data_IF_137705434437
#
_entry.id   IF_137705434437
#
_cell.length_a   1.000
_cell.length_b   1.000
_cell.length_c   1.000
_cell.angle_alpha   90.00
_cell.angle_beta   90.00
_cell.angle_gamma   90.00
#
_symmetry.space_group_name_H-M   'P 1'
#
loop_
_entity.id
_entity.type
_entity.pdbx_description
1 polymer ?
#
# COMPACT_ATOMS: atom_id res chain seq x y z
N UNK A 1 34.13 -3.89 -1.74
CA UNK A 1 32.24 -3.99 -1.57
C UNK A 1 31.43 -2.60 -1.52
N UNK A 2 31.31 -1.93 -2.35
CA UNK A 2 30.53 -0.83 -1.64
C UNK A 2 29.49 -0.43 -0.40
N UNK A 3 29.76 0.49 -0.19
CA UNK A 3 28.58 0.81 1.13
C UNK A 3 27.88 1.21 1.30
N UNK A 4 26.86 0.17 1.57
CA UNK A 4 25.13 0.27 1.92
C UNK A 4 25.14 2.23 2.38
N UNK A 5 24.03 3.17 1.48
CA UNK A 5 24.20 3.97 2.58
C UNK A 5 21.70 4.27 2.45
N UNK A 6 21.96 4.88 3.98
CA UNK A 6 20.50 4.89 3.81
C UNK A 6 19.94 6.41 3.83
N UNK A 7 19.53 7.26 2.82
CA UNK A 7 18.92 8.37 3.00
C UNK A 7 17.84 8.77 3.18
N UNK A 8 16.92 9.18 4.47
CA UNK A 8 15.85 9.42 4.80
C UNK A 8 15.41 10.37 3.86
N UNK A 9 14.01 10.07 3.45
CA UNK A 9 13.44 11.33 2.91
C UNK A 9 12.96 12.66 3.44
N UNK A 10 13.04 13.64 3.49
CA UNK A 10 12.55 14.89 4.17
C UNK A 10 11.31 14.69 5.01
N UNK A 11 10.04 13.80 5.01
CA UNK A 11 8.91 13.31 5.81
C UNK A 11 9.28 12.38 6.93
N UNK A 12 8.01 12.18 7.62
CA UNK A 12 7.87 11.41 8.53
C UNK A 12 8.35 10.03 8.36
N UNK A 13 8.64 9.41 7.39
CA UNK A 13 8.91 8.44 6.78
C UNK A 13 9.71 7.87 5.39
N UNK A 14 9.63 6.68 5.04
CA UNK A 14 10.83 6.68 3.70
C UNK A 14 12.34 7.15 3.74
N UNK A 15 13.05 5.99 2.99
CA UNK A 15 14.17 6.80 2.57
C UNK A 15 14.81 5.89 1.17
N UNK A 16 15.90 6.57 0.80
CA UNK A 16 16.61 5.78 -0.35
C UNK A 16 17.69 5.21 0.03
N UNK A 17 17.86 3.77 -0.86
CA UNK A 17 18.72 2.78 -0.40
C UNK A 17 19.67 2.71 -1.49
N UNK A 18 21.14 2.79 -1.33
CA UNK A 18 22.04 2.77 -2.57
C UNK A 18 23.36 1.81 -2.14
N UNK A 19 23.56 1.55 -3.15
CA UNK A 19 25.21 0.54 -2.82
C UNK A 19 24.45 -1.15 -2.11
N UNK A 20 23.46 -1.97 -2.56
CA UNK A 20 22.90 -2.90 -2.49
C UNK A 20 23.40 -3.58 -3.49
N UNK A 21 24.30 -4.31 -3.64
CA UNK A 21 24.09 -5.77 -4.79
C UNK A 21 23.00 -7.01 -4.64
N UNK A 22 22.26 -6.87 -5.98
CA UNK A 22 21.79 -7.92 -6.38
C UNK A 22 21.85 -9.17 -6.39
N UNK A 23 22.62 -9.81 -5.26
CA UNK A 23 22.84 -11.50 -5.20
C UNK A 23 22.20 -11.89 -4.23
N UNK A 24 21.98 -13.11 -4.32
CA UNK A 24 21.30 -13.74 -3.08
C UNK A 24 22.64 -14.99 -2.50
N UNK A 25 22.62 -15.32 -1.55
CA UNK A 25 21.65 -14.55 -0.16
C UNK A 25 22.17 -13.25 -0.42
N UNK A 26 21.87 -12.24 0.61
CA UNK A 26 22.56 -11.20 0.85
C UNK A 26 23.57 -11.50 2.29
N UNK A 27 24.74 -10.33 2.65
CA UNK A 27 25.30 -10.75 3.96
C UNK A 27 24.37 -10.20 4.78
N UNK A 28 25.01 -10.54 6.12
CA UNK A 28 24.24 -10.23 7.11
C UNK A 28 24.90 -8.56 7.53
N UNK A 29 24.84 -7.87 7.42
CA UNK A 29 25.05 -6.62 7.70
C UNK A 29 24.04 -5.70 6.69
N UNK A 30 24.58 -6.11 5.67
CA UNK A 30 23.36 -5.68 4.39
C UNK A 30 22.01 -5.66 4.94
N UNK A 31 21.66 -7.05 5.48
CA UNK A 31 20.17 -7.91 6.29
C UNK A 31 19.82 -6.94 7.11
N UNK A 32 20.43 -6.25 8.25
CA UNK A 32 20.60 -6.08 9.75
C UNK A 32 20.17 -4.05 8.79
N UNK A 33 20.95 -3.44 8.32
CA UNK A 33 20.94 -2.68 7.61
C UNK A 33 19.39 -1.90 6.80
N UNK A 34 19.07 -2.97 6.62
CA UNK A 34 17.54 -2.64 5.34
C UNK A 34 16.39 -3.49 6.54
N UNK A 35 16.83 -4.31 7.33
CA UNK A 35 15.64 -4.17 7.88
C UNK A 35 15.55 -3.16 9.20
N UNK A 36 16.56 -2.85 9.71
CA UNK A 36 16.18 -1.49 10.60
C UNK A 36 15.89 -0.20 9.27
N UNK A 37 16.38 -0.23 8.46
CA UNK A 37 15.73 1.15 7.87
C UNK A 37 14.29 0.79 7.48
N UNK A 38 14.19 -0.39 7.26
CA UNK A 38 12.40 -0.74 6.93
C UNK A 38 11.73 -0.42 8.34
N UNK A 39 11.99 -0.94 9.39
CA UNK A 39 11.15 -0.83 10.75
C UNK A 39 11.18 0.82 10.69
N UNK A 40 12.13 1.66 10.81
CA UNK A 40 12.34 2.67 11.48
C UNK A 40 11.13 3.89 10.16
N UNK A 41 11.32 3.59 8.80
CA UNK A 41 11.01 4.05 7.59
C UNK A 41 9.75 3.52 6.83
N UNK A 42 9.71 2.45 7.12
CA UNK A 42 8.54 1.89 6.02
C UNK A 42 8.48 1.52 4.98
N UNK A 43 9.59 2.44 4.44
CA UNK A 43 9.20 2.71 2.55
C UNK A 43 10.86 2.62 2.21
N UNK A 44 11.42 1.68 1.78
CA UNK A 44 12.69 2.18 1.05
C UNK A 44 12.86 2.07 -0.53
N UNK A 45 13.06 2.92 -1.19
CA UNK A 45 13.47 3.22 -2.48
C UNK A 45 14.38 2.91 -2.95
N UNK A 46 14.91 2.09 -4.05
CA UNK A 46 16.06 1.94 -4.69
C UNK A 46 15.78 2.38 -6.06
N UNK A 47 16.83 3.44 -6.59
CA UNK A 47 17.14 3.80 -7.80
C UNK A 47 18.00 3.37 -9.01
N UNK A 48 17.11 2.74 -10.13
CA UNK A 48 18.30 2.45 -11.34
C UNK A 48 19.00 1.09 -10.69
N UNK A 49 18.34 0.02 -9.79
CA UNK A 49 18.35 -0.64 -9.43
C UNK A 49 17.86 -2.20 -10.52
N UNK A 50 18.78 -2.98 -11.17
CA UNK A 50 18.45 -3.92 -12.17
C UNK A 50 18.42 -4.98 -11.50
N UNK A 51 17.18 -5.57 -11.47
CA UNK A 51 16.69 -6.71 -10.31
C UNK A 51 15.90 -7.83 -11.48
N UNK A 52 16.50 -8.92 -11.24
CA UNK A 52 15.30 -9.80 -11.15
C UNK A 52 14.06 -10.08 -10.35
N UNK A 53 12.68 -10.92 -10.93
CA UNK A 53 11.98 -11.42 -10.12
C UNK A 53 11.98 -11.94 -9.00
N UNK A 54 13.43 -12.88 -8.59
CA UNK A 54 13.74 -13.64 -7.57
C UNK A 54 14.42 -12.51 -6.62
N UNK A 55 15.44 -11.84 -6.94
CA UNK A 55 15.41 -10.61 -6.27
C UNK A 55 14.36 -10.01 -5.65
N UNK A 56 13.76 -9.18 -6.30
CA UNK A 56 12.52 -8.49 -5.76
C UNK A 56 11.50 -9.19 -4.99
N UNK A 57 11.58 -10.84 -5.15
CA UNK A 57 10.95 -11.37 -4.48
C UNK A 57 11.61 -11.89 -2.83
N UNK A 58 12.99 -12.22 -2.97
CA UNK A 58 13.71 -12.31 -1.67
C UNK A 58 13.64 -11.14 -0.88
N UNK A 59 13.65 -10.11 -1.62
CA UNK A 59 13.95 -8.85 -0.72
C UNK A 59 12.37 -8.42 -0.06
N UNK A 60 11.13 -8.68 -0.76
CA UNK A 60 10.35 -8.44 0.03
C UNK A 60 9.57 -9.32 0.95
N UNK A 61 10.24 -10.78 0.95
CA UNK A 61 10.14 -12.35 2.35
C UNK A 61 10.87 -11.61 2.98
N UNK A 62 11.89 -11.17 2.74
CA UNK A 62 13.53 -10.74 3.63
C UNK A 62 12.90 -9.37 4.46
N UNK A 63 12.07 -8.93 4.44
CA UNK A 63 11.85 -7.21 5.07
C UNK A 63 10.13 -8.05 5.94
N UNK A 64 9.45 -8.71 5.26
CA UNK A 64 8.09 -9.49 5.90
C UNK A 64 8.11 -10.16 7.09
N UNK A 65 9.53 -10.84 7.07
CA UNK A 65 9.58 -11.75 8.17
C UNK A 65 10.95 -11.92 9.29
N UNK A 66 10.67 -12.27 9.89
CA UNK A 66 12.34 -12.65 10.97
C UNK A 66 13.33 -13.27 10.26
N UNK A 67 13.17 -14.56 9.91
CA UNK A 67 13.85 -15.31 9.60
C UNK A 67 14.40 -14.87 7.97
N UNK A 68 15.68 -15.58 7.44
CA UNK A 68 16.40 -15.14 6.15
C UNK A 68 15.67 -16.31 5.07
N UNK A 69 15.25 -15.60 4.15
CA UNK A 69 14.21 -16.62 3.18
C UNK A 69 15.22 -17.46 2.61
N UNK A 70 14.60 -18.79 2.43
CA UNK A 70 15.52 -19.63 1.66
C UNK A 70 15.21 -19.55 0.16
N UNK A 71 16.75 -19.52 -0.64
CA UNK A 71 16.43 -18.54 -2.50
C UNK A 71 15.79 -19.94 -3.01
N UNK A 72 15.67 -21.20 -2.60
CA UNK A 72 15.37 -22.46 -3.30
C UNK A 72 13.50 -22.47 -3.01
N UNK A 73 12.97 -21.89 -1.75
CA UNK A 73 11.73 -22.07 -1.49
C UNK A 73 11.09 -20.84 -1.46
N UNK A 74 11.32 -19.40 -2.74
CA UNK A 74 10.72 -18.44 -3.00
C UNK A 74 9.45 -18.58 -3.65
N UNK A 75 8.43 -18.22 -3.07
CA UNK A 75 7.13 -18.04 -4.09
C UNK A 75 7.15 -17.15 -5.16
N UNK A 76 7.74 -17.19 -6.48
CA UNK A 76 7.57 -16.69 -7.31
C UNK A 76 6.64 -16.38 -7.90
N UNK A 77 6.20 -15.41 -8.55
CA UNK A 77 4.86 -14.71 -9.02
C UNK A 77 5.33 -13.63 -10.17
N UNK A 78 5.94 -14.01 -11.47
CA UNK A 78 6.50 -12.90 -12.47
C UNK A 78 5.90 -11.79 -13.22
N UNK A 79 4.41 -12.72 -13.06
CA UNK A 79 3.07 -12.17 -14.03
C UNK A 79 2.14 -10.65 -13.22
N UNK A 80 2.12 -10.44 -11.75
CA UNK A 80 1.23 -9.48 -10.95
C UNK A 80 2.14 -7.90 -11.66
N UNK A 81 1.34 -7.83 -12.90
CA UNK A 81 1.74 -6.43 -13.31
C UNK A 81 0.41 -5.74 -12.91
N UNK A 82 1.11 -4.30 -12.76
CA UNK A 82 0.21 -3.06 -12.63
C UNK A 82 0.11 -2.39 -13.74
N UNK A 83 -0.58 -2.35 -14.93
CA UNK A 83 -0.13 -2.03 -15.70
C UNK A 83 -1.05 -1.39 -17.10
N UNK A 84 -1.27 -0.03 -17.76
CA UNK A 84 -1.96 0.26 -18.50
C UNK A 84 -1.54 -0.09 -20.46
N UNK A 85 -0.58 -0.61 -20.38
CA UNK A 85 -0.51 -1.60 -21.41
C UNK A 85 -0.17 -3.42 -21.85
N UNK A 86 -0.56 -4.11 -20.39
CA UNK A 86 -0.48 -5.33 -20.60
C UNK A 86 -1.94 -5.97 -20.59
N UNK A 87 -2.25 -6.79 -21.53
CA UNK A 87 -3.36 -7.17 -21.25
C UNK A 87 -3.99 -7.29 -20.38
N UNK A 88 -3.73 -8.27 -19.52
CA UNK A 88 -3.30 -8.84 -18.23
C UNK A 88 -3.35 -8.38 -16.76
N UNK A 89 -2.74 -6.83 -17.22
CA UNK A 89 -2.52 -6.12 -16.22
C UNK A 89 -3.24 -5.39 -15.26
N UNK A 90 -3.22 -5.80 -13.93
CA UNK A 90 -4.22 -5.35 -12.69
C UNK A 90 -3.75 -3.57 -12.68
N UNK A 91 -4.88 -2.99 -12.45
CA UNK A 91 -5.53 -1.80 -12.32
C UNK A 91 -5.19 -1.14 -13.56
N UNK A 92 -5.31 -1.25 -14.85
CA UNK A 92 -5.36 -0.47 -15.74
C UNK A 92 -5.61 0.77 -16.22
N UNK A 93 -6.49 1.05 -15.50
CA UNK A 93 -6.92 2.80 -15.34
C UNK A 93 -7.98 3.28 -13.98
N UNK A 94 -7.80 4.68 -14.44
CA UNK A 94 -8.25 5.62 -13.13
C UNK A 94 -7.40 5.70 -12.06
N UNK A 95 -7.91 6.73 -11.19
CA UNK A 95 -7.56 6.69 -9.84
C UNK A 95 -7.89 5.44 -8.74
N UNK A 96 -6.90 4.89 -8.09
CA UNK A 96 -7.09 4.42 -6.49
C UNK A 96 -7.15 5.34 -4.92
N UNK A 97 -8.10 5.24 -4.74
CA UNK A 97 -8.24 5.78 -3.35
C UNK A 97 -7.27 5.26 -1.92
N UNK A 98 -6.85 6.21 -0.97
CA UNK A 98 -5.24 5.73 -0.45
C UNK A 98 -6.04 4.15 0.76
N UNK A 99 -5.18 3.29 0.43
CA UNK A 99 -5.58 2.02 0.61
C UNK A 99 -4.46 1.48 1.38
N UNK A 100 -4.45 -0.04 2.05
CA UNK A 100 -3.90 -0.88 2.57
C UNK A 100 -4.35 -2.31 1.88
N UNK A 101 -3.23 -3.28 0.86
CA UNK A 101 -3.81 -3.74 0.40
C UNK A 101 -4.31 -5.09 1.87
N UNK A 102 -5.78 -6.12 0.94
CA UNK A 102 -5.91 -7.17 2.15
C UNK A 102 -6.54 -6.38 3.44
N UNK A 103 -6.58 -5.14 3.98
CA UNK A 103 -6.70 -4.78 4.92
C UNK A 103 -8.23 -5.48 5.96
N UNK A 104 -8.70 -5.79 4.84
CA UNK A 104 -10.80 -5.97 5.27
C UNK A 104 -10.27 -8.01 5.84
N UNK A 105 -9.05 -8.53 4.75
CA UNK A 105 -9.05 -10.36 5.37
C UNK A 105 -8.72 -10.36 6.19
N UNK A 106 -9.57 -11.43 7.12
CA UNK A 106 -8.66 -12.00 8.25
C UNK A 106 -7.84 -13.28 8.00
N UNK A 107 -7.83 -13.76 6.75
CA UNK A 107 -7.06 -15.02 6.49
C UNK A 107 -5.58 -14.97 5.33
N UNK A 108 -5.92 -13.34 4.83
CA UNK A 108 -4.77 -13.02 3.76
C UNK A 108 -4.02 -11.63 4.30
N UNK A 109 -3.42 -11.80 5.41
CA UNK A 109 -2.91 -10.54 5.15
C UNK A 109 -1.40 -10.12 4.43
N UNK A 110 -1.54 -9.49 3.92
CA UNK A 110 -0.17 -8.74 3.04
C UNK A 110 0.72 -7.57 4.25
N UNK A 111 1.77 -8.02 4.26
CA UNK A 111 2.87 -7.33 5.16
C UNK A 111 3.77 -6.51 5.09
N UNK A 112 4.29 -6.52 3.42
CA UNK A 112 5.23 -5.86 2.47
C UNK A 112 4.57 -6.10 0.64
N UNK A 113 4.57 -4.66 0.05
CA UNK A 113 4.47 -4.97 -1.47
C UNK A 113 5.14 -4.26 -1.94
N UNK A 114 6.45 -4.90 -2.74
CA UNK A 114 7.19 -4.09 -3.73
C UNK A 114 6.86 -4.04 -5.18
N UNK A 115 7.00 -2.67 -5.44
CA UNK A 115 6.52 -2.34 -7.01
C UNK A 115 8.25 -1.72 -7.60
N UNK A 116 8.09 -3.04 -9.02
CA UNK A 116 9.59 -2.05 -9.89
C UNK A 116 9.42 -1.93 -10.95
N UNK A 117 9.67 -0.44 -11.77
CA UNK A 117 9.57 -0.09 -13.12
C UNK A 117 9.93 -1.03 -14.01
N UNK A 118 9.21 -1.69 -14.59
CA UNK A 118 9.55 -2.32 -16.27
C UNK A 118 9.86 -1.42 -17.43
N UNK A 119 8.58 -0.68 -17.56
CA UNK A 119 8.50 0.57 -18.67
C UNK A 119 7.58 1.40 -17.76
N UNK A 120 8.16 2.85 -17.82
CA UNK A 120 7.76 4.05 -17.35
C UNK A 120 8.12 5.13 -18.42
N UNK A 121 6.92 5.14 -19.42
CA UNK A 121 7.12 6.64 -20.05
C UNK A 121 6.69 7.75 -18.92
N UNK A 122 7.13 8.90 -19.42
CA UNK A 122 7.00 10.27 -18.54
C UNK A 122 6.16 11.31 -19.46
N UNK A 123 5.35 12.00 -18.86
CA UNK A 123 5.57 12.10 -16.99
C UNK A 123 4.65 10.72 -16.60
N UNK A 124 5.09 10.17 -15.88
CA UNK A 124 4.73 8.72 -15.28
C UNK A 124 3.65 9.32 -14.03
N UNK A 125 2.45 8.74 -13.99
CA UNK A 125 2.07 8.58 -12.76
C UNK A 125 2.41 8.21 -11.43
N UNK A 126 2.56 8.95 -10.73
CA UNK A 126 3.15 8.45 -9.17
C UNK A 126 2.42 7.74 -8.30
N UNK A 127 2.72 7.25 -7.45
CA UNK A 127 2.41 6.24 -6.64
C UNK A 127 2.63 7.08 -5.19
N UNK A 128 0.98 7.54 -4.49
CA UNK A 128 1.00 8.35 -3.35
C UNK A 128 1.53 7.52 -2.14
N UNK A 129 1.59 8.28 -1.41
CA UNK A 129 1.74 7.08 0.12
C UNK A 129 1.35 8.18 1.25
N UNK A 130 0.90 7.70 2.60
CA UNK A 130 1.34 8.19 3.75
C UNK A 130 1.38 7.06 4.67
N UNK A 131 1.66 7.85 6.23
CA UNK A 131 2.05 7.12 7.45
C UNK A 131 1.11 7.23 8.22
N UNK A 132 -0.16 5.54 8.39
CA UNK A 132 -0.77 5.52 9.63
C UNK A 132 0.22 5.69 10.58
N UNK A 133 0.99 5.94 11.28
CA UNK A 133 2.19 5.94 12.23
C UNK A 133 2.09 7.06 12.78
N UNK A 134 2.36 8.10 11.40
CA UNK A 134 2.27 9.60 11.72
C UNK A 134 0.61 10.08 12.04
N UNK A 135 0.13 9.82 11.11
CA UNK A 135 -0.87 10.05 11.50
C UNK A 135 -1.89 9.90 12.91
N UNK A 136 -1.69 8.75 13.47
CA UNK A 136 -1.48 8.63 14.48
C UNK A 136 -1.38 9.17 16.09
N UNK A 137 0.31 9.27 15.94
CA UNK A 137 1.16 10.39 16.47
C UNK A 137 0.54 11.88 16.78
N UNK A 138 0.27 12.36 15.20
CA UNK A 138 -0.11 13.40 15.02
C UNK A 138 -1.52 13.84 15.12
N UNK A 139 -2.79 12.91 15.84
CA UNK A 139 -3.97 13.07 15.48
C UNK A 139 -4.51 14.18 16.73
N UNK A 140 -4.72 14.87 16.57
CA UNK A 140 -5.89 15.95 17.30
C UNK A 140 -6.38 14.99 18.24
N UNK A 141 -6.33 15.39 19.78
CA UNK A 141 -6.84 15.01 21.25
C UNK A 141 -8.11 14.67 20.74
N UNK A 142 -9.42 15.63 20.25
CA UNK A 142 -10.19 15.59 20.40
C UNK A 142 -11.16 14.31 19.44
N UNK A 143 -10.08 14.17 18.48
CA UNK A 143 -10.30 12.65 18.05
C UNK A 143 -10.10 11.55 18.24
N UNK A 144 -8.89 11.33 19.12
CA UNK A 144 -8.41 10.58 19.66
C UNK A 144 -8.82 9.83 20.36
N UNK A 145 -9.77 11.31 21.23
CA UNK A 145 -10.28 10.71 22.72
C UNK A 145 -11.65 9.64 21.56
N UNK A 146 -12.00 10.56 20.61
CA UNK A 146 -12.96 9.22 20.38
C UNK A 146 -13.02 7.79 19.76
N UNK A 147 -11.90 7.90 19.52
CA UNK A 147 -10.93 6.17 19.01
C UNK A 147 -10.30 5.52 19.33
N UNK A 148 -9.49 6.29 20.71
CA UNK A 148 -8.42 5.12 20.81
C UNK A 148 -9.03 3.90 21.11
N UNK A 149 -10.06 3.39 21.97
CA UNK A 149 -10.38 2.11 22.18
C UNK A 149 -11.35 1.73 21.59
N UNK A 150 -11.74 2.74 20.34
CA UNK A 150 -12.75 1.62 19.61
C UNK A 150 -11.93 0.79 18.12
N UNK A 151 -12.50 0.19 17.90
CA UNK A 151 -12.58 -0.81 16.31
C UNK A 151 -13.39 -0.06 15.36
N UNK A 152 -13.36 -0.36 14.39
CA UNK A 152 -13.86 -0.47 12.89
C UNK A 152 -13.81 -1.62 12.26
N UNK A 153 -14.65 -1.49 11.56
CA UNK A 153 -15.31 -2.60 10.08
C UNK A 153 -14.75 -2.80 9.20
N UNK A 154 -13.76 -3.41 8.54
CA UNK A 154 -13.09 -3.68 7.78
C UNK A 154 -13.91 -4.65 6.76
N UNK A 155 -14.41 -3.89 5.65
CA UNK A 155 -14.85 -4.79 4.63
C UNK A 155 -14.81 -3.88 3.20
N UNK A 156 -14.89 -4.55 2.23
CA UNK A 156 -14.64 -3.78 0.85
C UNK A 156 -15.45 -3.76 0.33
N UNK A 157 -16.71 -2.79 0.16
CA UNK A 157 -18.01 -2.72 -0.16
C UNK A 157 -17.71 -1.39 -0.97
N UNK A 158 -18.21 -2.13 -2.26
CA UNK A 158 -18.42 -0.61 -3.62
C UNK A 158 -19.16 0.59 -3.58
N UNK A 159 -20.39 0.11 -2.56
CA UNK A 159 -21.50 1.34 -2.42
C UNK A 159 -20.38 2.10 -1.45
N UNK A 160 -20.02 1.84 -0.24
CA UNK A 160 -19.17 2.79 0.48
C UNK A 160 -18.25 3.55 -0.24
N UNK A 161 -17.72 2.22 -0.61
CA UNK A 161 -16.42 2.87 -2.06
C UNK A 161 -16.82 4.22 -2.98
N UNK A 162 -17.83 3.90 -3.52
CA UNK A 162 -18.01 4.94 -4.47
C UNK A 162 -18.97 6.40 -3.88
N UNK A 163 -19.70 6.31 -2.44
CA UNK A 163 -20.09 7.05 -1.88
C UNK A 163 -18.89 8.08 -1.53
N UNK A 164 -17.62 7.51 -0.92
CA UNK A 164 -16.14 8.12 -0.83
C UNK A 164 -15.67 8.72 -2.21
N UNK A 165 -15.98 8.36 -3.06
CA UNK A 165 -15.36 8.79 -4.36
C UNK A 165 -16.46 9.51 -4.85
N UNK A 166 -17.75 10.22 -4.09
CA UNK A 166 -18.41 10.98 -4.74
C UNK A 166 -17.96 12.04 -5.45
N UNK A 167 -18.71 12.28 -7.01
CA UNK A 167 -18.30 13.31 -7.47
C UNK A 167 -16.58 13.28 -8.66
N UNK A 168 -16.43 12.07 -8.13
CA UNK A 168 -14.41 11.90 -9.17
C UNK A 168 -15.22 10.90 -10.08
N UNK A 169 -15.31 10.94 -11.66
CA UNK A 169 -15.65 10.00 -12.19
C UNK A 169 -14.59 9.07 -12.79
N UNK A 170 -13.14 9.23 -12.20
CA UNK A 170 -12.00 8.26 -12.70
C UNK A 170 -11.38 7.64 -11.47
N UNK A 171 -12.33 6.93 -11.07
CA UNK A 171 -11.90 6.40 -9.91
C UNK A 171 -12.48 4.95 -10.24
N UNK A 172 -11.09 3.93 -9.96
CA UNK A 172 -11.69 2.88 -10.37
C UNK A 172 -12.06 1.97 -9.59
N UNK A 173 -13.30 1.09 -9.47
CA UNK A 173 -13.57 0.07 -8.74
C UNK A 173 -13.56 -0.95 -9.41
N UNK A 174 -12.69 -1.65 -7.99
CA UNK A 174 -12.58 -3.19 -8.37
C UNK A 174 -13.47 -3.88 -7.87
N UNK A 175 -14.31 -4.79 -8.95
CA UNK A 175 -15.34 -5.50 -7.85
C UNK A 175 -14.63 -6.84 -7.61
N UNK A 176 -14.62 -6.90 -6.27
CA UNK A 176 -13.93 -7.69 -5.26
C UNK A 176 -15.21 -8.84 -5.13
N UNK A 177 -15.14 -10.55 -5.22
CA UNK A 177 -16.18 -10.72 -4.63
C UNK A 177 -15.96 -11.65 -3.50
N UNK A 178 -15.67 -10.51 -2.37
CA UNK A 178 -15.24 -10.60 -0.97
C UNK A 178 -16.41 -11.41 -0.37
N UNK A 179 -17.42 -11.68 -0.53
CA UNK A 179 -18.57 -12.29 0.13
C UNK A 179 -19.21 -11.51 1.17
N UNK A 180 -19.67 -12.28 2.70
CA UNK A 180 -19.82 -11.66 3.68
C UNK A 180 -18.45 -11.30 4.73
N UNK A 181 -17.05 -11.57 3.98
CA UNK A 181 -16.10 -11.16 4.90
C UNK A 181 -15.73 -10.47 5.59
N UNK A 182 -16.29 -9.78 6.58
CA UNK A 182 -15.14 -8.30 7.29
C UNK A 182 -14.40 -9.03 8.42
N UNK A 183 -13.15 -7.86 8.55
CA UNK A 183 -12.76 -8.17 9.77
C UNK A 183 -13.03 -6.72 10.69
N UNK A 184 -12.90 -6.74 12.04
CA UNK A 184 -13.58 -5.93 12.92
C UNK A 184 -11.64 -5.67 13.62
N UNK A 185 -11.27 -4.38 13.24
CA UNK A 185 -9.61 -4.38 13.87
C UNK A 185 -9.83 -2.75 14.59
N UNK A 186 -8.93 -3.00 15.85
CA UNK A 186 -9.11 -1.60 16.30
C UNK A 186 -8.27 -0.49 15.79
N UNK A 187 -8.99 0.60 15.81
CA UNK A 187 -8.45 1.78 14.92
C UNK A 187 -7.07 2.32 15.70
N UNK A 188 -7.00 2.60 16.91
CA UNK A 188 -5.73 2.51 17.25
C UNK A 188 -4.95 0.96 17.30
N UNK A 189 -4.37 0.71 16.05
CA UNK A 189 -4.20 -0.57 15.88
C UNK A 189 -2.28 -0.48 16.02
N UNK A 190 -1.76 -1.87 16.71
CA UNK A 190 -0.43 -2.01 17.30
C UNK A 190 0.04 -2.59 15.92
N UNK A 191 1.04 -2.26 15.23
CA UNK A 191 1.47 -3.02 14.47
C UNK A 191 2.59 -4.15 15.22
N UNK A 192 2.17 -5.20 14.10
CA UNK A 192 3.24 -6.78 14.89
C UNK A 192 4.10 -6.74 14.71
N UNK A 193 4.92 -6.22 13.97
CA UNK A 193 6.26 -6.28 13.94
C UNK A 193 7.22 -5.07 14.49
N UNK A 194 6.86 -3.73 14.71
CA UNK A 194 7.05 -2.67 15.50
C UNK A 194 6.70 -2.69 16.32
N UNK A 195 5.96 -2.86 16.88
CA UNK A 195 5.23 -2.32 17.89
C UNK A 195 4.63 -1.05 18.42
N UNK A 196 4.52 -0.50 16.96
CA UNK A 196 3.90 1.16 17.17
C UNK A 196 2.82 1.49 16.67
N UNK A 197 1.93 2.16 17.78
CA UNK A 197 0.68 2.51 17.16
C UNK A 197 0.29 2.82 15.81
N UNK A 198 -0.47 2.48 15.21
CA UNK A 198 -1.23 2.81 13.90
C UNK A 198 -2.53 3.44 14.02
N UNK A 199 -2.89 4.61 12.98
CA UNK A 199 -4.56 4.93 12.74
C UNK A 199 -5.05 4.14 11.66
N UNK A 200 -5.23 3.04 12.28
CA UNK A 200 -6.02 1.79 11.07
C UNK A 200 -7.14 1.58 10.36
N UNK A 201 -7.31 3.00 9.55
CA UNK A 201 -8.29 3.23 9.26
C UNK A 201 -8.24 3.69 7.44
N UNK A 202 -8.90 3.41 6.65
CA UNK A 202 -8.60 3.58 4.91
C UNK A 202 -9.66 4.12 4.46
N UNK A 203 -9.65 4.73 3.29
CA UNK A 203 -10.85 5.13 2.38
C UNK A 203 -11.52 4.15 1.55
N UNK A 204 -10.79 3.00 1.21
CA UNK A 204 -11.19 1.86 0.68
C UNK A 204 -12.27 1.23 1.04
N UNK A 205 -11.95 0.62 2.56
CA UNK A 205 -11.85 -0.43 3.21
C UNK A 205 -12.65 -0.18 4.62
N UNK A 206 -12.65 0.89 4.98
CA UNK A 206 -13.38 1.00 6.43
C UNK A 206 -14.80 1.63 6.02
N UNK A 207 -15.89 0.84 6.66
CA UNK A 207 -16.89 0.82 6.91
C UNK A 207 -17.32 2.08 7.61
N UNK A 208 -17.12 1.75 8.48
CA UNK A 208 -18.10 2.11 10.07
C UNK A 208 -17.19 2.37 11.39
N UNK A 209 -17.49 3.18 12.32
CA UNK A 209 -16.58 2.00 13.76
C UNK A 209 -17.43 1.25 14.24
N UNK A 210 -17.14 0.34 14.87
CA UNK A 210 -17.64 -0.70 15.00
C UNK A 210 -19.25 -0.82 15.58
N UNK A 211 -18.85 -0.04 16.66
CA UNK A 211 -20.12 0.28 17.76
C UNK A 211 -20.80 1.87 17.90
N UNK A 212 -20.42 2.35 16.52
CA UNK A 212 -21.50 3.79 16.57
C UNK A 212 -22.48 3.26 15.17
N UNK A 213 -23.87 4.11 15.40
CA UNK A 213 -24.44 4.23 14.07
C UNK A 213 -23.68 4.57 12.63
N UNK A 214 -24.10 4.65 11.57
CA UNK A 214 -23.29 4.91 10.61
C UNK A 214 -23.30 6.21 10.63
N UNK A 215 -24.49 7.11 10.80
CA UNK A 215 -24.63 8.36 11.49
C UNK A 215 -23.74 9.43 12.06
N UNK A 216 -23.58 8.78 12.66
CA UNK A 216 -22.54 9.09 13.86
C UNK A 216 -20.97 8.79 13.68
N UNK A 217 -20.81 7.88 13.27
CA UNK A 217 -19.45 7.36 12.81
C UNK A 217 -19.23 8.22 11.21
N UNK A 218 -19.42 8.18 10.58
CA UNK A 218 -19.04 9.26 9.21
C UNK A 218 -18.78 9.99 9.66
N UNK A 219 -19.08 11.22 10.34
CA UNK A 219 -18.35 13.10 10.61
C UNK A 219 -16.70 12.29 11.52
N UNK A 220 -16.80 11.24 12.22
CA UNK A 220 -15.74 11.30 12.53
C UNK A 220 -14.79 10.48 12.09
N UNK A 221 -15.09 9.15 10.94
CA UNK A 221 -14.14 8.83 9.87
C UNK A 221 -13.89 9.74 8.85
N UNK A 222 -14.91 11.23 8.56
CA UNK A 222 -14.35 12.13 7.50
C UNK A 222 -13.06 12.52 8.30
N UNK A 223 -13.40 12.93 9.59
CA UNK A 223 -12.15 13.69 10.34
C UNK A 223 -10.76 13.39 10.76
N UNK A 224 -10.43 11.71 10.65
CA UNK A 224 -9.92 10.94 10.51
C UNK A 224 -9.29 10.98 9.28
N UNK A 225 -10.09 11.02 7.96
CA UNK A 225 -9.71 10.69 6.76
C UNK A 225 -8.90 12.36 6.35
N UNK A 226 -9.46 13.46 6.70
CA UNK A 226 -8.69 14.49 6.15
C UNK A 226 -7.89 14.93 6.64
N UNK A 227 -7.74 14.56 8.21
CA UNK A 227 -6.53 14.53 8.61
C UNK A 227 -5.07 13.53 8.00
N UNK A 228 -5.33 12.07 7.80
CA UNK A 228 -4.76 11.34 7.48
C UNK A 228 -4.32 11.13 6.04
N UNK A 229 -5.02 12.31 5.40
CA UNK A 229 -5.02 12.49 3.85
C UNK A 229 -4.36 13.92 3.65
N UNK A 230 -3.87 14.95 4.59
CA UNK A 230 -3.51 16.41 4.84
C UNK A 230 -2.63 16.09 3.18
N UNK A 231 -2.37 17.15 2.33
CA UNK A 231 -1.48 17.42 1.34
C UNK A 231 -0.22 17.35 2.07
N UNK A 232 0.29 17.72 2.95
CA UNK A 232 1.56 17.93 3.50
C UNK A 232 1.85 16.71 4.53
N UNK A 233 1.13 15.82 4.14
CA UNK A 233 1.83 14.17 5.04
C UNK A 233 2.12 13.37 3.43
N UNK A 234 1.74 13.50 2.44
CA UNK A 234 1.84 12.96 1.31
C UNK A 234 3.17 12.71 0.79
N UNK A 235 3.67 11.51 0.46
CA UNK A 235 5.02 11.50 -0.45
C UNK A 235 4.43 10.83 -1.74
N UNK A 236 4.89 11.35 -2.97
CA UNK A 236 4.61 11.31 -4.02
C UNK A 236 6.31 10.80 -5.06
N UNK A 237 5.82 9.30 -4.32
CA UNK A 237 7.33 8.53 -5.62
C UNK A 237 6.87 9.16 -7.02
N UNK A 238 7.62 9.97 -7.39
CA UNK A 238 7.77 9.80 -9.18
C UNK A 238 8.94 8.84 -9.69
N UNK A 239 7.80 7.94 -10.26
CA UNK A 239 8.44 6.45 -11.16
C UNK A 239 9.29 7.30 -11.97
N UNK A 240 10.53 5.72 -12.40
CA UNK A 240 11.51 5.76 -13.22
C UNK A 240 11.38 4.31 -13.75
N UNK A 241 12.11 4.09 -14.69
CA UNK A 241 12.65 2.34 -14.87
C UNK A 241 13.62 2.05 -13.95
N UNK A 242 13.36 1.34 -13.81
CA UNK A 242 14.22 0.44 -12.80
C UNK A 242 14.49 1.20 -11.41
N UNK A 243 13.31 1.79 -10.82
CA UNK A 243 12.86 1.91 -9.84
C UNK A 243 12.62 0.68 -8.89
N UNK A 244 13.04 0.73 -7.65
CA UNK A 244 12.29 -1.03 -7.26
C UNK A 244 11.53 0.23 -5.82
N UNK A 245 10.36 -0.32 -5.33
CA UNK A 245 10.08 0.40 -3.94
C UNK A 245 9.51 -0.43 -3.10
N UNK A 246 10.10 -0.95 -1.83
CA UNK A 246 9.11 -2.12 -0.95
C UNK A 246 8.51 -0.86 -0.02
N UNK A 247 7.57 -1.76 0.31
CA UNK A 247 6.62 -1.07 1.81
C UNK A 247 6.18 -1.60 2.65
N UNK A 248 5.69 -1.33 3.55
CA UNK A 248 5.54 -1.63 5.36
C UNK A 248 3.84 -1.50 4.67
N UNK A 249 2.92 -2.39 4.26
CA UNK A 249 1.32 -2.53 3.69
C UNK A 249 0.55 -2.14 5.18
N UNK A 250 1.43 -2.16 6.18
CA UNK A 250 0.57 -1.98 7.91
C UNK A 250 0.25 -0.62 8.36
N UNK A 251 2.09 -0.44 8.07
CA UNK A 251 1.94 0.87 8.68
C UNK A 251 1.87 1.94 7.23
N UNK A 252 1.98 1.79 6.37
CA UNK A 252 1.76 2.30 5.08
C UNK A 252 0.91 2.37 4.16
N UNK A 253 -0.41 3.74 3.85
CA UNK A 253 -1.54 3.46 2.82
C UNK A 253 -0.95 3.60 1.22
N UNK A 254 -1.21 3.88 0.45
CA UNK A 254 -1.13 3.93 -0.80
C UNK A 254 -2.27 4.27 -2.07
N UNK A 255 -1.94 4.95 -2.96
CA UNK A 255 -2.88 5.66 -3.43
C UNK A 255 -2.22 5.57 -4.95
N UNK A 256 -3.34 6.13 -6.01
CA UNK A 256 -2.58 6.54 -7.54
C UNK A 256 -3.62 6.97 -8.05
N UNK A 257 -3.31 8.91 -8.22
CA UNK A 257 -3.72 9.44 -9.06
C UNK A 257 -4.16 8.71 -10.81
N UNK A 258 -5.31 8.97 -11.36
CA UNK A 258 -5.90 9.28 -12.48
C UNK A 258 -4.89 8.59 -13.65
N UNK A 259 -4.99 6.96 -14.10
CA UNK A 259 -4.15 6.60 -15.09
C UNK A 259 -4.97 6.35 -15.78
N UNK A 260 -4.25 6.88 -17.60
CA UNK A 260 -4.89 6.92 -18.50
C UNK A 260 -4.61 5.62 -19.71
N UNK A 261 -5.40 4.86 -19.87
CA UNK A 261 -5.26 3.74 -20.61
C UNK A 261 -4.30 4.59 -22.17
N UNK A 262 -4.73 4.99 -23.02
CA UNK A 262 -4.09 6.14 -23.35
C UNK A 262 -2.60 6.78 -23.45
N UNK A 263 -2.41 6.80 -21.89
CA UNK A 263 -1.46 7.76 -21.18
C UNK A 263 0.10 7.11 -21.32
N UNK A 264 0.97 8.00 -21.10
CA UNK A 264 2.66 7.32 -20.83
C UNK A 264 2.57 6.24 -20.70
N UNK A 265 3.11 4.54 -20.67
CA UNK A 265 3.17 3.45 -20.86
C UNK A 265 3.62 2.94 -19.07
N UNK A 266 2.83 2.52 -18.53
CA UNK A 266 3.22 2.49 -16.60
C UNK A 266 3.04 0.92 -16.60
N UNK A 267 3.94 0.30 -16.64
CA UNK A 267 4.32 -1.16 -16.16
C UNK A 267 5.36 -1.66 -14.81
N UNK A 268 4.48 -1.97 -13.95
CA UNK A 268 5.08 -2.18 -12.78
C UNK A 268 4.67 -3.64 -12.27
N UNK A 269 5.95 -4.34 -11.91
CA UNK A 269 6.03 -5.68 -11.78
C UNK A 269 5.75 -5.84 -10.39
N UNK A 270 4.95 -6.45 -9.73
CA UNK A 270 4.41 -6.30 -8.37
C UNK A 270 4.82 -7.60 -7.47
N UNK A 271 5.10 -7.54 -6.09
CA UNK A 271 5.16 -8.58 -5.59
C UNK A 271 4.39 -8.20 -3.86
N UNK A 272 4.27 -9.37 -3.44
CA UNK A 272 4.05 -9.45 -2.02
C UNK A 272 4.02 -10.10 -1.06
N UNK A 273 4.14 -10.11 0.37
CA UNK A 273 4.92 -10.99 0.85
C UNK A 273 3.75 -10.62 2.54
N UNK A 274 3.12 -11.25 2.58
CA UNK A 274 3.20 -13.72 2.59
C UNK A 274 2.72 -13.29 1.25
N UNK A 275 2.66 -14.02 0.65
CA UNK A 275 1.59 -14.56 -0.40
C UNK A 275 0.65 -14.79 -0.13
N UNK A 276 -0.73 -14.21 -0.36
CA UNK A 276 -2.25 -14.91 -0.23
C UNK A 276 -1.97 -16.26 -0.59
N UNK A 277 -3.06 -17.49 0.85
CA UNK A 277 -3.05 -18.86 0.54
C UNK A 277 -4.54 -18.48 -0.40
N UNK A 278 -5.23 -18.32 -0.38
CA UNK A 278 -6.84 -18.19 -1.48
C UNK A 278 -5.99 -17.32 -2.32
N UNK A 279 -6.03 -17.96 -3.45
CA UNK A 279 -6.62 -17.55 -4.83
C UNK A 279 -7.73 -16.47 -5.09
N UNK A 280 -7.73 -15.64 -4.89
CA UNK A 280 -8.72 -14.86 -5.68
C UNK A 280 -8.50 -14.79 -6.89
N UNK A 281 -9.79 -14.86 -8.00
CA UNK A 281 -10.15 -14.84 -8.68
C UNK A 281 -9.70 -12.85 -8.86
N UNK A 282 -9.18 -13.03 -10.23
CA UNK A 282 -8.79 -10.82 -10.29
C UNK A 282 -9.65 -10.33 -10.40
N UNK A 283 -9.81 -9.05 -9.69
CA UNK A 283 -11.08 -8.18 -9.55
C UNK A 283 -11.08 -7.84 -11.42
N UNK A 284 -12.61 -7.69 -11.03
CA UNK A 284 -13.32 -7.32 -12.68
C UNK A 284 -13.09 -5.71 -12.07
N UNK A 285 -12.39 -4.62 -12.77
CA UNK A 285 -12.36 -3.27 -12.88
C UNK A 285 -13.88 -2.79 -13.96
N UNK A 286 -14.27 -1.34 -12.76
CA UNK A 286 -15.17 -0.81 -14.04
C UNK A 286 -14.70 0.72 -13.33
N UNK A 287 -14.77 1.82 -14.27
CA UNK A 287 -14.78 3.17 -13.66
C UNK A 287 -16.07 3.76 -12.91
N UNK A 288 -16.00 4.81 -11.82
CA UNK A 288 -17.00 5.25 -11.79
C UNK A 288 -18.00 5.94 -13.13
N UNK A 289 -18.72 5.52 -14.03
CA UNK A 289 -19.76 6.72 -14.76
C UNK A 289 -20.49 7.37 -13.62
N UNK A 290 -20.24 8.81 -14.18
CA UNK A 290 -21.03 9.86 -14.03
C UNK A 290 -22.83 9.16 -13.60
N UNK A 291 -23.01 8.76 -12.94
CA UNK A 291 -24.83 8.85 -12.61
C UNK A 291 -25.39 9.76 -12.95
N UNK A 292 -25.99 9.69 -14.11
CA UNK A 292 -27.32 10.52 -14.54
C UNK A 292 -28.15 10.80 -13.58
N UNK A 293 -27.57 12.30 -12.96
CA UNK A 293 -28.48 12.82 -11.84
C UNK A 293 -29.95 12.95 -12.32
N UNK A 294 -30.86 12.01 -11.87
CA UNK A 294 -32.54 11.66 -12.37
C UNK A 294 -32.88 12.49 -10.93
#
# INVERSE_FOLDING_TARGET
MSQITVSNLAGAFGAEVAGVEPQIPLDAETIQTLRKAFDERGLLIFRDFEIDIKFQTYLSELLSGVDVPDPDKLTIKDNFLISNREPTGAAPYGRLLYHSDQMWSAKDRVDVISLYGREVGQPATPTMFISAEDGWNTLPEDLRAKVKDRSAIQHYDEDVYRKRAAGDTDVLVSTYQTGEDFVTTPIAFRHPRTGHTILYVCQQTTQRIADMPTAESDPVLDGLFDHLYAADKQYAHQWRERDLIIWDNIALQHARPNVKTEGPPRTLRKTISPYPKSVMAGPKYTTMTASAAS
#
